data_IF_497943523899
#
_entry.id   IF_497943523899
#
_cell.length_a   1.000
_cell.length_b   1.000
_cell.length_c   1.000
_cell.angle_alpha   90.00
_cell.angle_beta   90.00
_cell.angle_gamma   90.00
#
_symmetry.space_group_name_H-M   'P 1'
#
loop_
_entity.id
_entity.type
_entity.pdbx_description
1 polymer ?
#
# COMPACT_ATOMS: atom_id res chain seq x y z
N UNK A 1 10.62 17.47 19.60
CA UNK A 1 10.77 18.17 18.16
C UNK A 1 11.00 18.05 17.23
N UNK A 2 10.54 17.77 16.16
CA UNK A 2 10.28 16.95 14.87
C UNK A 2 11.33 17.04 14.17
N UNK A 3 11.58 16.48 13.22
CA UNK A 3 13.15 16.27 12.58
C UNK A 3 12.59 16.55 11.04
N UNK A 4 13.27 17.57 10.20
CA UNK A 4 13.17 17.14 8.39
C UNK A 4 14.48 16.93 8.01
N UNK A 5 14.69 15.93 7.22
CA UNK A 5 15.74 15.83 6.61
C UNK A 5 15.81 16.43 4.89
N UNK A 6 16.78 17.13 4.82
CA UNK A 6 16.82 18.21 3.50
C UNK A 6 18.17 17.59 2.95
N UNK A 7 17.62 17.37 1.92
CA UNK A 7 18.49 16.59 0.89
C UNK A 7 18.49 17.67 -0.73
N UNK A 8 19.61 17.92 -1.31
CA UNK A 8 19.11 19.17 -2.53
C UNK A 8 18.31 19.74 -2.65
N UNK A 9 18.02 20.50 -1.86
CA UNK A 9 16.48 21.32 -1.60
C UNK A 9 15.16 21.00 -1.44
N UNK A 10 15.19 19.17 -1.23
CA UNK A 10 14.22 18.85 -0.88
C UNK A 10 13.88 18.35 0.68
N UNK A 11 12.54 18.89 1.41
CA UNK A 11 12.27 18.94 2.97
C UNK A 11 11.74 17.32 2.53
N UNK A 12 12.49 16.38 3.21
CA UNK A 12 11.46 15.05 3.58
C UNK A 12 11.56 14.99 5.08
N UNK A 13 10.60 14.27 5.49
CA UNK A 13 9.68 13.86 6.61
C UNK A 13 9.60 12.28 6.64
N UNK A 14 10.05 11.59 7.41
CA UNK A 14 10.37 9.65 7.54
C UNK A 14 9.41 9.33 7.93
N UNK A 15 9.21 10.00 9.36
CA UNK A 15 8.43 9.90 10.53
C UNK A 15 6.59 9.35 10.55
N UNK A 16 5.98 8.62 10.45
CA UNK A 16 4.62 8.60 10.01
C UNK A 16 3.54 9.49 11.77
N UNK A 17 4.20 9.63 12.79
CA UNK A 17 3.48 10.12 13.60
C UNK A 17 3.79 11.28 13.47
N UNK A 18 5.59 12.33 13.23
CA UNK A 18 6.07 13.33 12.72
C UNK A 18 4.55 14.07 11.90
N UNK A 19 4.39 13.41 10.71
CA UNK A 19 3.46 13.58 9.48
C UNK A 19 2.37 13.86 9.58
N UNK A 20 1.83 12.98 10.90
CA UNK A 20 0.61 12.67 11.35
C UNK A 20 0.41 14.44 12.32
N UNK A 21 1.15 14.79 12.70
CA UNK A 21 1.26 15.70 13.57
C UNK A 21 1.39 16.73 13.14
N UNK A 22 1.81 16.86 11.89
CA UNK A 22 2.33 18.54 10.77
C UNK A 22 0.68 18.51 10.00
N UNK A 23 0.13 17.57 9.79
CA UNK A 23 -1.12 17.84 9.17
C UNK A 23 -2.10 18.40 10.16
N UNK A 24 -2.38 17.96 11.15
CA UNK A 24 -3.54 17.96 12.40
C UNK A 24 -3.28 19.12 13.13
N UNK A 25 -1.85 19.29 13.47
CA UNK A 25 -1.64 20.29 13.89
C UNK A 25 -1.17 22.21 13.44
N UNK A 26 -0.45 21.74 12.52
CA UNK A 26 0.61 22.68 11.98
C UNK A 26 -0.51 23.15 10.81
N UNK A 27 -1.66 22.36 9.94
CA UNK A 27 -2.28 22.56 9.13
C UNK A 27 -1.02 22.45 7.46
N UNK A 28 -0.18 21.80 7.22
CA UNK A 28 0.78 21.77 6.82
C UNK A 28 0.51 20.49 6.22
N UNK A 29 0.01 20.08 4.81
CA UNK A 29 -0.40 18.69 4.31
C UNK A 29 1.13 18.16 3.38
N UNK A 30 1.94 18.90 2.65
CA UNK A 30 3.03 18.16 2.12
C UNK A 30 2.40 17.14 0.76
N UNK A 31 3.16 16.63 0.59
CA UNK A 31 3.23 15.69 -0.50
C UNK A 31 3.97 14.39 -0.22
N UNK A 32 2.86 13.52 0.40
CA UNK A 32 3.91 11.96 0.23
C UNK A 32 4.30 11.74 -0.92
N UNK A 33 5.74 10.93 -1.09
CA UNK A 33 6.22 10.26 -2.07
C UNK A 33 6.45 8.66 -1.86
N UNK A 34 6.77 7.94 -3.14
CA UNK A 34 6.63 6.39 -3.31
C UNK A 34 5.43 6.00 -3.15
N UNK A 35 5.39 4.57 -3.69
CA UNK A 35 4.62 3.60 -3.95
C UNK A 35 3.94 2.71 -2.67
N UNK A 36 2.57 2.19 -2.46
CA UNK A 36 1.78 1.22 -1.96
C UNK A 36 2.84 -0.03 -2.06
N UNK A 37 3.17 -1.04 -1.25
CA UNK A 37 4.20 -2.34 -1.39
C UNK A 37 2.78 -3.35 -2.15
N UNK A 38 1.51 -2.99 -1.77
CA UNK A 38 0.84 -3.73 -2.03
C UNK A 38 -0.07 -3.03 -3.83
N UNK A 39 0.33 -1.88 -4.09
CA UNK A 39 -0.16 -1.61 -5.20
C UNK A 39 0.76 -0.15 -5.68
N UNK A 40 2.20 -0.89 -6.93
CA UNK A 40 3.18 -0.11 -7.14
C UNK A 40 2.53 0.70 -8.17
N UNK A 41 1.30 0.32 -8.71
CA UNK A 41 0.53 1.06 -10.19
C UNK A 41 -0.80 1.86 -9.29
N UNK A 42 -0.79 2.05 -7.97
CA UNK A 42 -1.68 2.77 -7.50
C UNK A 42 -0.64 4.34 -6.77
N UNK A 43 -0.58 5.04 -7.79
CA UNK A 43 0.29 6.51 -7.61
C UNK A 43 -1.13 7.48 -6.59
N UNK A 44 -2.25 6.36 -5.91
CA UNK A 44 -2.94 7.80 -5.59
C UNK A 44 -2.86 7.34 -4.14
N UNK A 45 -1.87 6.47 -3.43
CA UNK A 45 -1.67 6.24 -2.29
C UNK A 45 -0.42 6.36 -2.49
N UNK A 46 -0.05 7.73 -2.06
CA UNK A 46 2.03 7.99 -1.78
C UNK A 46 2.13 7.22 -0.61
N UNK A 47 3.47 6.86 -0.56
CA UNK A 47 3.82 6.36 1.52
C UNK A 47 4.92 7.46 1.74
N UNK A 48 5.41 7.18 2.59
CA UNK A 48 6.18 8.08 3.04
C UNK A 48 7.43 7.50 2.48
N UNK A 49 8.33 8.52 2.06
CA UNK A 49 8.40 10.27 3.28
C UNK A 49 7.44 11.12 2.59
N UNK A 50 7.30 12.23 3.55
CA UNK A 50 6.46 13.50 3.22
C UNK A 50 7.38 14.73 2.67
N UNK A 51 7.52 14.74 1.60
CA UNK A 51 8.15 15.78 0.72
C UNK A 51 7.77 17.17 1.07
N UNK A 52 8.22 18.55 1.72
CA UNK A 52 7.52 20.14 2.30
C UNK A 52 8.07 20.68 1.00
N UNK A 53 7.18 21.42 0.49
CA UNK A 53 7.90 22.42 -0.23
C UNK A 53 8.43 23.31 0.42
N UNK A 54 9.44 23.90 0.07
CA UNK A 54 10.97 25.47 1.04
C UNK A 54 9.99 26.05 1.76
N UNK A 55 8.41 26.52 1.08
CA UNK A 55 8.12 27.61 1.93
C UNK A 55 7.07 26.77 3.11
N UNK A 56 6.85 26.11 3.39
CA UNK A 56 6.31 24.92 4.03
C UNK A 56 7.43 24.35 5.34
N UNK A 57 8.83 23.98 4.70
CA UNK A 57 9.86 23.32 5.54
C UNK A 57 10.17 24.82 6.37
N UNK A 58 10.44 26.20 5.55
CA UNK A 58 10.67 27.46 6.49
C UNK A 58 10.14 27.64 7.74
N UNK A 59 8.19 27.81 7.05
CA UNK A 59 7.71 27.91 8.41
C UNK A 59 7.79 27.55 9.28
N UNK A 60 7.50 25.34 9.20
CA UNK A 60 8.13 25.43 10.28
C UNK A 60 8.93 25.60 11.03
N UNK A 61 9.91 25.79 10.37
CA UNK A 61 11.70 26.28 11.09
C UNK A 61 11.63 27.70 11.77
N UNK A 62 11.02 28.08 11.09
CA UNK A 62 10.47 29.78 12.07
C UNK A 62 9.95 29.99 13.16
N UNK A 63 8.61 29.15 12.91
CA UNK A 63 7.75 28.51 14.32
C UNK A 63 8.22 27.96 15.34
N UNK A 64 9.67 26.78 15.29
CA UNK A 64 10.39 26.23 15.89
C UNK A 64 9.44 24.56 16.13
N UNK A 65 9.03 24.77 15.30
CA UNK A 65 8.26 23.41 15.36
C UNK A 65 8.94 22.00 14.97
N UNK A 66 10.22 22.43 13.64
CA UNK A 66 11.24 21.28 13.05
C UNK A 66 12.35 22.28 13.74
N UNK A 67 12.97 21.10 13.53
CA UNK A 67 14.41 21.01 13.31
C UNK A 67 14.67 20.53 11.76
N UNK A 68 15.48 21.26 10.79
CA UNK A 68 15.90 21.43 9.26
C UNK A 68 17.54 20.38 9.80
N UNK A 69 17.51 19.77 9.05
CA UNK A 69 18.63 18.63 9.26
C UNK A 69 19.53 18.38 8.13
N UNK A 70 20.68 18.43 7.81
CA UNK A 70 20.96 17.52 6.47
C UNK A 70 21.96 16.62 6.76
N UNK A 71 21.90 15.66 5.86
CA UNK A 71 22.49 14.49 5.90
C UNK A 71 23.66 13.94 5.39
N UNK A 72 25.03 13.87 5.97
CA UNK A 72 25.79 13.81 5.04
C UNK A 72 25.99 12.60 4.14
N UNK A 73 26.40 12.87 2.34
CA UNK A 73 26.32 12.03 1.67
C UNK A 73 27.01 10.75 2.30
N UNK A 74 26.65 9.50 2.39
CA UNK A 74 27.59 8.28 2.79
C UNK A 74 28.63 7.93 1.05
N UNK A 75 29.43 8.03 1.52
CA UNK A 75 30.47 7.58 0.38
C UNK A 75 29.77 6.23 -0.35
N UNK A 76 29.99 6.39 -1.54
CA UNK A 76 29.79 4.78 -2.60
C UNK A 76 30.32 4.05 -2.77
N UNK A 77 31.91 4.41 -2.33
CA UNK A 77 32.71 3.03 -1.84
C UNK A 77 32.42 2.76 -0.91
N UNK A 78 31.66 3.12 0.50
CA UNK A 78 30.92 2.37 1.48
C UNK A 78 30.05 1.84 1.17
N UNK A 79 29.31 1.38 0.73
CA UNK A 79 28.18 1.06 0.34
C UNK A 79 28.21 -0.63 0.06
N UNK A 80 29.36 -1.27 -0.22
CA UNK A 80 29.51 -2.20 -0.26
C UNK A 80 29.26 -3.92 0.67
N UNK A 81 29.56 -3.21 1.81
CA UNK A 81 29.02 -3.81 3.25
C UNK A 81 27.98 -3.63 3.36
N UNK A 82 27.04 -2.84 3.21
CA UNK A 82 25.46 -2.03 3.24
C UNK A 82 24.76 -2.93 2.46
N UNK A 83 25.07 -2.85 1.29
CA UNK A 83 24.44 -3.75 0.28
C UNK A 83 24.66 -5.46 0.48
N UNK A 84 25.73 -5.78 0.89
CA UNK A 84 25.31 -7.48 1.16
C UNK A 84 24.98 -7.74 2.66
N UNK A 85 24.64 -6.69 3.30
CA UNK A 85 24.04 -6.63 4.60
C UNK A 85 22.34 -6.58 4.17
N UNK A 86 22.04 -5.55 3.42
CA UNK A 86 20.69 -5.73 2.65
C UNK A 86 20.09 -7.21 2.12
N UNK A 87 21.03 -7.30 1.01
CA UNK A 87 21.11 -8.77 0.39
C UNK A 87 20.95 -10.00 1.32
N UNK A 88 21.51 -9.95 2.50
CA UNK A 88 21.24 -11.17 3.31
C UNK A 88 20.01 -10.89 4.38
N UNK A 89 19.51 -9.80 4.70
CA UNK A 89 18.07 -9.75 5.26
C UNK A 89 17.28 -10.61 4.84
N UNK A 90 17.12 -9.71 2.88
CA UNK A 90 16.33 -10.05 2.13
C UNK A 90 15.92 -11.22 1.84
N UNK A 91 17.14 -12.37 1.86
CA UNK A 91 17.07 -13.76 1.89
C UNK A 91 16.53 -14.44 2.90
N UNK A 92 17.11 -13.70 3.80
CA UNK A 92 16.47 -14.53 5.41
C UNK A 92 15.16 -14.33 5.19
N UNK A 93 14.70 -12.97 4.84
CA UNK A 93 12.87 -12.69 4.95
C UNK A 93 12.57 -13.49 4.11
N UNK A 94 13.15 -13.60 2.69
CA UNK A 94 12.58 -14.92 1.73
C UNK A 94 12.42 -16.19 2.46
N UNK A 95 13.31 -16.38 3.06
CA UNK A 95 13.25 -17.96 3.59
C UNK A 95 11.99 -17.96 4.90
N UNK A 96 11.90 -17.03 5.91
CA UNK A 96 10.93 -16.93 6.58
C UNK A 96 9.81 -17.06 6.16
N UNK A 97 9.45 -16.50 4.83
CA UNK A 97 7.92 -16.29 4.30
C UNK A 97 7.92 -17.37 3.71
N UNK A 98 8.92 -18.07 3.06
CA UNK A 98 8.34 -19.46 2.19
C UNK A 98 8.32 -20.45 3.30
N UNK A 99 8.56 -20.34 3.98
CA UNK A 99 8.44 -21.49 5.40
C UNK A 99 7.10 -21.05 5.73
N UNK A 100 7.03 -19.30 6.10
CA UNK A 100 5.37 -19.24 6.53
C UNK A 100 4.39 -19.42 5.20
N UNK A 101 4.03 -19.45 4.45
CA UNK A 101 3.67 -19.74 3.27
C UNK A 101 3.22 -21.08 2.80
N UNK A 102 4.78 -22.26 3.49
CA UNK A 102 4.11 -23.53 2.84
C UNK A 102 3.56 -23.95 4.03
N UNK A 103 3.53 -23.59 5.18
CA UNK A 103 2.63 -23.77 6.38
C UNK A 103 1.52 -23.39 6.42
N UNK A 104 1.23 -21.81 6.15
CA UNK A 104 -0.40 -21.81 5.65
C UNK A 104 -1.40 -22.52 4.45
N UNK A 105 0.21 -22.82 3.45
CA UNK A 105 -1.17 -24.04 2.41
C UNK A 105 -1.43 -25.29 3.18
N UNK A 106 -0.13 -25.87 3.74
CA UNK A 106 -0.50 -27.26 4.56
C UNK A 106 -1.90 -27.03 5.40
N UNK A 107 -2.31 -25.93 6.26
CA UNK A 107 -3.11 -25.77 6.81
C UNK A 107 -4.48 -25.96 6.31
N UNK A 108 -4.46 -25.25 5.23
CA UNK A 108 -5.59 -25.23 3.91
C UNK A 108 -5.99 -26.37 3.56
N UNK A 109 -4.68 -26.51 2.97
CA UNK A 109 -4.80 -27.95 2.59
C UNK A 109 -6.17 -29.38 3.30
N UNK A 110 -5.10 -29.43 4.98
CA UNK A 110 -6.13 -30.20 5.66
C UNK A 110 -7.26 -29.24 5.88
N UNK A 111 -7.49 -27.91 5.88
CA UNK A 111 -8.77 -27.90 6.23
C UNK A 111 -10.15 -28.36 5.08
N UNK A 112 -9.27 -28.00 3.54
CA UNK A 112 -10.10 -28.53 2.61
C UNK A 112 -10.27 -30.10 2.41
N UNK A 113 -9.58 -30.74 2.85
CA UNK A 113 -9.82 -32.38 2.92
C UNK A 113 -10.29 -32.37 4.39
N UNK A 114 -10.52 -31.96 4.99
CA UNK A 114 -11.48 -32.27 6.38
C UNK A 114 -13.36 -31.41 5.56
N UNK A 115 -13.14 -30.71 4.69
CA UNK A 115 -14.21 -30.49 4.16
C UNK A 115 -14.68 -30.96 2.91
N UNK A 116 -14.07 -31.70 2.09
CA UNK A 116 -13.94 -32.55 1.08
C UNK A 116 -14.82 -34.09 2.21
N UNK A 117 -14.53 -34.62 2.94
CA UNK A 117 -14.20 -35.67 4.11
C UNK A 117 -15.77 -35.27 4.54
N UNK A 118 -16.50 -34.70 4.81
CA UNK A 118 -17.93 -33.78 5.52
C UNK A 118 -18.57 -34.10 4.74
N UNK A 119 -18.60 -33.60 3.38
CA UNK A 119 -19.22 -33.32 2.68
C UNK A 119 -19.76 -34.80 1.43
N UNK A 120 -18.26 -35.85 1.06
CA UNK A 120 -18.74 -37.36 1.29
C UNK A 120 -19.62 -38.15 2.21
N UNK A 121 -19.27 -37.64 3.31
CA UNK A 121 -20.02 -38.42 4.39
C UNK A 121 -21.46 -38.00 4.49
N UNK A 122 -21.82 -36.91 4.12
CA UNK A 122 -23.28 -36.13 3.86
C UNK A 122 -23.57 -36.69 2.65
N UNK A 123 -23.11 -36.28 1.42
CA UNK A 123 -23.78 -37.18 0.30
C UNK A 123 -24.10 -38.86 0.57
N UNK A 124 -23.33 -39.59 1.45
CA UNK A 124 -23.30 -41.07 1.58
C UNK A 124 -24.69 -41.32 2.52
N UNK A 125 -24.83 -40.29 3.91
CA UNK A 125 -25.72 -40.29 4.40
C UNK A 125 -27.37 -39.93 4.04
N UNK A 126 -27.55 -39.23 3.10
CA UNK A 126 -28.32 -38.58 2.00
C UNK A 126 -28.48 -40.01 0.98
N UNK A 127 -28.16 -40.80 0.36
CA UNK A 127 -28.34 -41.98 -0.33
C UNK A 127 -28.74 -42.97 0.24
N UNK A 128 -28.67 -43.32 1.61
CA UNK A 128 -28.77 -44.16 2.70
C UNK A 128 -30.23 -43.83 2.59
N UNK A 129 -30.31 -42.44 3.40
CA UNK A 129 -31.88 -42.09 3.79
C UNK A 129 -32.76 -42.31 2.54
N UNK A 130 -32.28 -41.68 1.55
CA UNK A 130 -32.91 -41.98 0.11
C UNK A 130 -32.99 -43.70 -0.56
N UNK A 131 -32.43 -44.29 -0.14
CA UNK A 131 -32.74 -46.20 -0.20
C UNK A 131 -33.43 -47.04 0.61
N UNK A 132 -33.74 -46.33 1.60
CA UNK A 132 -34.64 -46.40 2.80
C UNK A 132 -36.01 -46.76 2.77
N UNK A 133 -36.65 -45.51 1.48
CA UNK A 133 -37.65 -45.14 0.98
C UNK A 133 -38.30 -46.11 0.24
N UNK A 134 -37.89 -47.26 -0.20
CA UNK A 134 -38.86 -48.04 -1.71
C UNK A 134 -38.95 -49.48 -0.86
N UNK A 135 -39.73 -49.54 0.06
CA UNK A 135 -40.36 -51.19 -0.02
C UNK A 135 -41.80 -50.38 1.04
N UNK A 136 -42.80 -50.01 -0.33
CA UNK A 136 -43.82 -50.57 -0.08
C UNK A 136 -44.84 -49.54 -1.30
N UNK A 137 -45.26 -50.35 -2.43
CA UNK A 137 -46.31 -50.43 -2.83
C UNK A 137 -46.55 -50.43 -4.22
N UNK A 138 -47.51 -51.46 -4.93
CA UNK A 138 -47.67 -51.66 -6.13
C UNK A 138 -48.75 -50.73 -6.96
N UNK A 139 -48.55 -50.64 -8.20
CA UNK A 139 -49.22 -49.93 -8.87
C UNK A 139 -50.51 -50.59 -9.24
N UNK A 140 -51.48 -49.89 -9.98
CA UNK A 140 -51.17 -49.69 -11.86
C UNK A 140 -52.28 -48.29 -12.16
N UNK A 141 -51.78 -47.47 -13.10
CA UNK A 141 -52.81 -47.11 -14.21
C UNK A 141 -52.18 -46.05 -15.29
N UNK A 142 -52.34 -46.83 -16.48
CA UNK A 142 -51.47 -46.69 -17.93
C UNK A 142 -52.56 -45.16 -18.21
N UNK A 143 -51.98 -43.86 -19.20
CA UNK A 143 -52.35 -43.99 -20.45
C UNK A 143 -51.25 -42.63 -20.87
N UNK A 144 -51.23 -42.53 -22.33
CA UNK A 144 -50.16 -42.37 -23.40
C UNK A 144 -50.98 -40.86 -23.93
N UNK A 145 -49.99 -39.96 -24.44
CA UNK A 145 -50.14 -39.13 -24.86
C UNK A 145 -49.26 -38.06 -25.60
N UNK A 146 -49.24 -37.53 -27.04
CA UNK A 146 -47.81 -37.06 -27.42
C UNK A 146 -47.17 -35.76 -27.28
N UNK A 147 -46.37 -35.23 -27.44
CA UNK A 147 -45.90 -34.02 -28.24
C UNK A 147 -46.22 -32.78 -27.82
N UNK A 148 -45.48 -31.51 -27.84
CA UNK A 148 -45.17 -30.15 -29.09
C UNK A 148 -43.87 -29.41 -28.56
N UNK A 149 -43.74 -28.62 -29.21
CA UNK A 149 -42.35 -28.12 -29.21
C UNK A 149 -42.62 -26.19 -29.12
N UNK A 150 -41.60 -25.75 -28.47
CA UNK A 150 -41.23 -25.02 -28.89
C UNK A 150 -41.71 -23.19 -28.12
N UNK A 151 -40.74 -21.84 -28.12
CA UNK A 151 -41.07 -20.54 -27.44
C UNK A 151 -40.94 -20.07 -26.11
N UNK A 152 -39.72 -19.94 -26.42
CA UNK A 152 -38.68 -18.92 -26.11
C UNK A 152 -38.92 -17.26 -25.42
N UNK A 153 -37.30 -16.59 -25.21
CA UNK A 153 -37.42 -15.31 -25.01
C UNK A 153 -36.95 -15.08 -23.17
N UNK A 154 -35.92 -15.30 -23.28
CA UNK A 154 -34.77 -14.25 -22.73
C UNK A 154 -34.66 -13.62 -21.29
N UNK A 155 -34.12 -13.97 -20.72
CA UNK A 155 -33.28 -13.51 -19.52
C UNK A 155 -32.05 -13.22 -19.94
N UNK A 156 -31.45 -11.94 -20.05
CA UNK A 156 -29.74 -11.76 -19.88
C UNK A 156 -29.56 -10.35 -20.06
N UNK A 157 -28.85 -9.35 -19.40
CA UNK A 157 -27.85 -9.72 -18.46
C UNK A 157 -27.04 -8.49 -17.92
N UNK A 158 -26.17 -8.56 -17.27
CA UNK A 158 -25.09 -7.77 -17.23
C UNK A 158 -23.65 -8.72 -16.61
N UNK A 159 -22.76 -8.67 -17.73
CA UNK A 159 -21.71 -9.79 -17.15
C UNK A 159 -20.61 -9.76 -16.84
N UNK A 160 -20.21 -10.04 -15.75
CA UNK A 160 -19.30 -10.29 -15.23
C UNK A 160 -18.00 -11.37 -15.76
N UNK A 161 -17.40 -11.24 -16.54
CA UNK A 161 -16.31 -11.64 -16.96
C UNK A 161 -15.63 -12.96 -15.79
N UNK A 162 -16.01 -13.88 -15.74
CA UNK A 162 -15.35 -15.28 -15.71
C UNK A 162 -14.18 -15.89 -16.39
N UNK A 163 -13.17 -15.65 -15.77
CA UNK A 163 -11.62 -16.15 -16.28
C UNK A 163 -11.96 -17.70 -15.52
N UNK A 164 -12.62 -18.53 -16.56
CA UNK A 164 -12.33 -19.93 -16.78
C UNK A 164 -11.15 -20.80 -15.62
N UNK A 165 -11.24 -20.98 -14.54
CA UNK A 165 -10.90 -22.12 -13.48
C UNK A 165 -11.16 -23.39 -13.68
N UNK A 166 -10.72 -24.21 -15.01
CA UNK A 166 -10.54 -25.78 -15.09
C UNK A 166 -9.94 -26.39 -14.04
N UNK A 167 -11.15 -27.39 -13.18
CA UNK A 167 -10.26 -28.35 -12.48
C UNK A 167 -9.54 -29.23 -12.76
N UNK A 168 -8.40 -29.37 -12.71
CA UNK A 168 -7.46 -30.46 -13.52
C UNK A 168 -7.14 -30.84 -11.38
N UNK A 169 -7.28 -31.79 -11.43
CA UNK A 169 -6.94 -33.05 -10.58
C UNK A 169 -5.51 -33.50 -10.48
N UNK A 170 -4.19 -32.78 -10.87
CA UNK A 170 -3.24 -33.08 -10.70
C UNK A 170 -2.23 -33.13 -9.14
N UNK A 171 -2.54 -34.25 -8.92
CA UNK A 171 -1.75 -35.07 -8.13
C UNK A 171 0.06 -34.04 -8.50
N UNK A 172 0.17 -33.26 -8.39
CA UNK A 172 2.11 -32.47 -8.84
C UNK A 172 1.79 -32.81 -6.73
N UNK A 173 2.71 -33.60 -6.72
CA UNK A 173 3.73 -33.97 -5.27
C UNK A 173 4.50 -32.74 -5.12
N UNK A 174 4.97 -32.07 -6.08
CA UNK A 174 5.61 -30.43 -6.17
C UNK A 174 4.80 -29.12 -5.56
N UNK A 175 5.48 -28.89 -4.26
CA UNK A 175 4.41 -27.58 -3.78
C UNK A 175 5.34 -26.54 -4.74
N UNK A 176 4.82 -26.03 -5.42
CA UNK A 176 5.57 -24.67 -5.72
C UNK A 176 5.97 -23.69 -4.65
N UNK A 177 7.31 -23.66 -4.74
CA UNK A 177 7.83 -22.41 -3.68
C UNK A 177 7.20 -20.98 -4.03
N UNK A 178 7.51 -20.49 -3.15
CA UNK A 178 7.14 -18.80 -2.93
C UNK A 178 8.06 -18.16 -3.85
N UNK A 179 7.06 -17.55 -5.11
CA UNK A 179 8.25 -17.42 -6.02
C UNK A 179 8.73 -15.78 -5.65
N UNK A 180 9.79 -15.26 -6.08
CA UNK A 180 10.84 -14.27 -5.54
C UNK A 180 10.13 -13.14 -5.83
N UNK A 181 9.16 -13.00 -6.85
CA UNK A 181 8.35 -11.96 -7.22
C UNK A 181 7.09 -11.64 -6.08
N UNK A 182 6.27 -12.52 -5.45
CA UNK A 182 6.33 -12.53 -4.12
C UNK A 182 6.02 -12.32 -3.24
N UNK A 183 8.09 -12.44 -3.33
CA UNK A 183 8.42 -11.34 -1.55
C UNK A 183 7.79 -10.22 -1.19
N UNK A 184 7.37 -10.11 -0.11
CA UNK A 184 6.52 -9.40 0.72
C UNK A 184 8.26 -8.45 1.31
N UNK A 185 8.03 -6.73 0.92
CA UNK A 185 9.78 -6.25 1.38
C UNK A 185 8.70 -5.41 2.25
N UNK A 186 9.62 -5.78 3.81
CA UNK A 186 9.16 -4.50 4.74
C UNK A 186 9.96 -3.46 3.65
N UNK A 187 8.77 -2.15 4.11
CA UNK A 187 9.08 -0.69 3.71
C UNK A 187 9.61 0.11 5.53
N UNK A 188 10.33 0.68 5.83
CA UNK A 188 10.03 1.09 6.77
C UNK A 188 9.65 2.18 6.89
N UNK A 189 8.86 2.15 8.07
CA UNK A 189 7.95 3.73 8.22
C UNK A 189 8.61 4.49 9.26
N UNK A 190 9.51 4.56 9.28
CA UNK A 190 10.77 5.44 9.80
C UNK A 190 11.88 5.36 9.60
N UNK A 191 12.81 6.57 9.19
CA UNK A 191 14.04 5.73 8.84
C UNK A 191 15.05 6.79 10.48
N UNK A 192 15.68 5.77 10.56
CA UNK A 192 16.62 6.22 11.69
C UNK A 192 17.38 7.14 11.78
N UNK A 193 16.83 8.05 13.15
CA UNK A 193 17.74 9.60 13.07
C UNK A 193 19.02 9.58 12.51
N UNK A 194 19.61 10.07 11.34
CA UNK A 194 21.00 10.24 11.43
C UNK A 194 21.61 10.27 12.06
N UNK A 195 22.30 9.66 12.92
CA UNK A 195 23.37 9.62 13.97
C UNK A 195 24.75 10.95 13.56
N UNK A 196 24.66 11.19 11.73
CA UNK A 196 25.46 12.06 11.62
C UNK A 196 25.17 13.42 11.18
N UNK A 197 23.41 13.66 11.40
CA UNK A 197 22.92 14.78 10.82
C UNK A 197 23.54 15.90 11.69
N UNK A 198 23.84 17.30 10.74
CA UNK A 198 23.76 18.50 11.09
C UNK A 198 22.40 19.11 11.10
N UNK A 199 22.21 20.06 11.90
CA UNK A 199 21.35 21.44 12.15
C UNK A 199 21.64 22.34 10.60
N UNK A 200 20.64 22.23 9.94
CA UNK A 200 20.64 23.08 8.60
C UNK A 200 20.34 24.97 9.41
N UNK A 201 21.08 25.65 9.32
CA UNK A 201 19.87 26.72 9.30
C UNK A 201 19.91 27.60 7.40
N UNK A 202 18.54 27.50 7.88
CA UNK A 202 17.75 28.04 6.77
C UNK A 202 17.61 29.74 5.71
N UNK A 203 18.64 30.51 7.00
CA UNK A 203 19.03 31.97 6.99
C UNK A 203 20.62 31.80 5.84
N UNK A 204 20.86 30.69 5.95
CA UNK A 204 22.17 30.60 5.32
C UNK A 204 22.03 29.97 3.93
N UNK A 205 22.61 30.35 2.69
CA UNK A 205 22.08 29.73 1.54
C UNK A 205 23.47 28.44 1.54
N UNK A 206 22.93 27.03 1.35
CA UNK A 206 23.89 25.97 1.50
C UNK A 206 23.36 25.50 0.03
N UNK A 207 24.09 24.11 -0.15
CA UNK A 207 23.50 23.45 -1.05
C UNK A 207 22.35 22.12 -0.66
N UNK A 208 21.96 22.05 0.31
CA UNK A 208 21.03 21.61 0.96
C UNK A 208 19.40 22.96 0.96
N UNK A 209 19.99 23.70 1.05
CA UNK A 209 18.82 24.90 0.96
C UNK A 209 19.46 26.42 0.34
N UNK A 210 19.11 25.95 -0.91
CA UNK A 210 19.42 27.35 -1.65
C UNK A 210 18.48 28.44 -2.16
N UNK A 211 17.27 28.07 -1.16
CA UNK A 211 16.12 28.92 -1.08
C UNK A 211 16.76 30.59 -0.22
N UNK A 212 17.61 30.40 0.66
CA UNK A 212 17.87 31.47 1.42
C UNK A 212 18.46 32.57 0.51
N UNK A 213 17.96 34.22 0.92
CA UNK A 213 17.96 35.40 0.06
C UNK A 213 17.60 35.11 -1.20
N UNK A 214 16.89 34.46 -1.87
CA UNK A 214 16.64 34.85 -3.09
C UNK A 214 15.06 35.60 -3.23
N UNK A 215 15.02 36.62 -3.95
CA UNK A 215 14.00 37.37 -3.96
C UNK A 215 12.37 36.67 -3.99
N UNK A 216 12.73 35.99 -5.05
CA UNK A 216 11.74 34.95 -5.49
C UNK A 216 10.91 34.23 -4.80
N UNK A 217 11.74 33.67 -3.74
CA UNK A 217 11.43 33.17 -2.52
C UNK A 217 10.67 33.37 -1.70
N UNK A 218 11.44 34.73 -1.10
CA UNK A 218 10.87 35.37 0.15
C UNK A 218 9.49 35.94 -0.31
N UNK A 219 9.15 36.07 -1.17
CA UNK A 219 8.41 36.93 -2.24
C UNK A 219 7.16 35.86 -1.86
N UNK A 220 7.31 34.82 -2.19
CA UNK A 220 6.27 33.51 -1.93
C UNK A 220 6.05 32.61 -1.12
N UNK A 221 7.08 32.80 0.08
CA UNK A 221 6.95 32.46 1.46
C UNK A 221 6.51 33.61 2.02
N UNK A 222 6.29 34.89 1.65
CA UNK A 222 5.47 35.73 2.55
C UNK A 222 4.39 35.80 2.20
N UNK A 223 3.85 35.33 0.79
CA UNK A 223 2.80 35.30 0.49
C UNK A 223 1.51 33.83 1.19
N UNK A 224 2.80 32.61 1.62
CA UNK A 224 2.58 31.41 1.97
C UNK A 224 1.78 31.47 3.20
N UNK A 225 3.05 32.40 4.26
CA UNK A 225 2.93 32.61 5.54
C UNK A 225 1.12 33.67 5.58
N UNK A 226 1.01 34.20 5.16
CA UNK A 226 0.27 35.18 5.17
C UNK A 226 -1.26 34.43 4.68
N UNK A 227 -1.25 33.49 4.02
CA UNK A 227 -1.86 32.70 3.92
C UNK A 227 -2.76 31.86 4.85
N UNK A 228 -1.77 31.32 5.28
CA UNK A 228 -1.32 30.19 6.62
C UNK A 228 -2.07 30.89 7.63
N UNK A 229 -1.70 32.58 8.22
CA UNK A 229 -1.88 32.96 9.72
C UNK A 229 -3.44 33.00 9.56
N UNK A 230 -3.87 33.27 7.94
CA UNK A 230 -5.46 33.87 8.06
C UNK A 230 -6.39 32.21 7.57
N UNK A 231 -5.61 31.10 8.33
CA UNK A 231 -6.34 29.51 8.80
C UNK A 231 -6.36 29.01 6.97
N UNK A 232 -5.82 29.19 6.24
CA UNK A 232 -5.83 28.91 4.81
C UNK A 232 -5.52 27.97 5.02
N UNK A 233 -5.72 26.49 4.07
CA UNK A 233 -5.18 25.73 3.96
C UNK A 233 -4.35 25.50 2.53
N UNK A 234 -3.22 25.06 2.64
CA UNK A 234 -2.34 25.46 1.32
C UNK A 234 -1.79 24.46 0.81
N UNK A 235 -1.74 23.83 -0.82
CA UNK A 235 -0.65 22.88 -1.21
C UNK A 235 0.06 23.29 -2.84
N UNK A 236 0.39 22.41 -3.41
CA UNK A 236 1.28 23.11 -4.38
C UNK A 236 0.51 23.00 -5.31
N UNK A 237 -0.03 24.24 -6.53
CA UNK A 237 -0.56 24.43 -7.79
C UNK A 237 0.30 24.08 -8.99
N UNK A 238 1.10 23.35 -9.06
CA UNK A 238 1.97 23.01 -10.37
C UNK A 238 1.20 22.21 -11.57
N UNK A 239 0.08 21.85 -11.14
CA UNK A 239 -0.54 21.22 -11.97
C UNK A 239 -1.51 22.10 -12.75
N UNK A 240 -1.81 23.49 -11.81
CA UNK A 240 -3.13 24.19 -12.73
C UNK A 240 -2.37 25.26 -12.87
N UNK A 241 -0.97 25.26 -13.18
CA UNK A 241 -0.39 27.06 -13.68
C UNK A 241 0.11 27.71 -12.26
N UNK A 242 -0.36 27.47 -10.83
CA UNK A 242 0.05 28.88 -10.03
C UNK A 242 0.88 28.03 -8.79
N UNK A 243 1.36 28.62 -8.30
CA UNK A 243 2.26 28.45 -7.06
C UNK A 243 1.24 27.78 -5.81
N UNK A 244 0.53 28.31 -5.86
CA UNK A 244 -0.46 27.78 -4.40
C UNK A 244 -2.16 27.68 -4.55
N UNK A 245 -2.43 26.31 -4.22
CA UNK A 245 -3.76 25.96 -4.19
C UNK A 245 -3.96 26.74 -2.59
N UNK A 246 -5.18 27.40 -2.75
CA UNK A 246 -5.55 27.34 -1.00
C UNK A 246 -7.19 27.01 -1.55
N UNK A 247 -7.40 26.28 0.58
CA UNK A 247 -8.23 25.75 0.53
C UNK A 247 -9.21 26.81 1.47
N UNK A 248 -10.04 26.70 1.91
CA UNK A 248 -10.86 27.39 3.21
C UNK A 248 -10.50 26.34 4.26
N UNK A 249 -10.19 26.88 5.30
CA UNK A 249 -9.83 26.29 6.44
C UNK A 249 -10.93 25.73 7.07
N UNK A 250 -10.95 24.40 8.09
CA UNK A 250 -12.15 24.28 8.87
C UNK A 250 -12.03 25.52 9.73
#
# INVERSE_FOLDING_TARGET
MLVVEVENGRSLVWGAEAVQALRERLGVGGRTVGALPRGPRQNSRLGLPLLLMPEEARLLAEIGAVTLVSVPRPDPARHGLALASFKRQQEQSFQEQSALAAEARETRRQELLEKISEGQAAKKQKLEQNSGSCESQQAPGSQVAEGNETGDSQASGEQEEAVSSSPQPGLSDGVDPLPRSALLVQLATARPRPVKAKPLDWRVQSKDWPHAGRPAHELRYRIYKDLWERGFFLSAAGKFGGDFLVYPGE
#
